data_IF_733441811688
#
_entry.id   IF_733441811688
#
_cell.length_a   1.000
_cell.length_b   1.000
_cell.length_c   1.000
_cell.angle_alpha   90.00
_cell.angle_beta   90.00
_cell.angle_gamma   90.00
#
_symmetry.space_group_name_H-M   'P 1'
#
loop_
_entity.id
_entity.type
_entity.pdbx_description
1 polymer ?
#
# COMPACT_ATOMS: atom_id res chain seq x y z
N UNK A 1 9.73 -21.48 12.67
CA UNK A 1 7.71 -21.86 12.72
C UNK A 1 7.79 -21.42 11.60
N UNK A 2 7.92 -20.73 10.58
CA UNK A 2 8.06 -21.08 8.66
C UNK A 2 8.63 -22.54 8.04
N UNK A 3 9.39 -23.03 8.68
CA UNK A 3 10.12 -24.69 8.67
C UNK A 3 8.32 -25.34 8.84
N UNK A 4 8.34 -25.64 10.03
CA UNK A 4 6.97 -26.35 10.91
C UNK A 4 6.11 -26.44 10.08
N UNK A 5 5.75 -24.82 9.70
CA UNK A 5 4.58 -24.87 8.84
C UNK A 5 4.64 -25.00 7.61
N UNK A 6 5.62 -25.01 6.87
CA UNK A 6 5.73 -26.11 6.09
C UNK A 6 5.70 -27.42 5.87
N UNK A 7 6.48 -28.00 7.00
CA UNK A 7 6.15 -29.40 7.08
C UNK A 7 4.86 -29.84 7.25
N UNK A 8 4.31 -29.07 8.15
CA UNK A 8 2.64 -29.61 9.13
C UNK A 8 1.85 -29.20 7.20
N UNK A 9 2.22 -28.71 6.43
CA UNK A 9 1.65 -28.68 4.91
C UNK A 9 2.12 -29.79 3.88
N UNK A 10 2.94 -30.81 4.15
CA UNK A 10 2.87 -31.26 3.15
C UNK A 10 4.69 -31.11 2.24
N UNK A 11 5.32 -29.76 3.30
CA UNK A 11 6.74 -29.68 2.48
C UNK A 11 6.29 -28.91 1.74
N UNK A 12 5.23 -27.59 1.40
CA UNK A 12 4.94 -26.96 0.52
C UNK A 12 3.99 -25.87 1.56
N UNK A 13 3.90 -24.50 1.19
CA UNK A 13 3.33 -23.29 1.61
C UNK A 13 2.85 -22.54 0.46
N UNK A 14 1.87 -21.83 0.46
CA UNK A 14 1.70 -20.56 -0.81
C UNK A 14 2.49 -19.65 -0.36
N UNK A 15 2.77 -18.93 -1.48
CA UNK A 15 3.82 -17.85 -1.01
C UNK A 15 3.27 -16.75 -0.54
N UNK A 16 1.33 -16.21 -0.43
CA UNK A 16 1.01 -15.98 0.44
C UNK A 16 1.46 -15.78 1.50
N UNK A 17 1.17 -17.44 2.62
CA UNK A 17 1.26 -17.81 3.31
C UNK A 17 2.77 -17.64 4.08
N UNK A 18 3.75 -17.94 3.37
CA UNK A 18 4.79 -17.49 3.81
C UNK A 18 5.21 -15.91 3.84
N UNK A 19 4.99 -15.17 2.92
CA UNK A 19 5.08 -13.72 2.99
C UNK A 19 4.28 -13.26 4.37
N UNK A 20 2.62 -13.63 4.86
CA UNK A 20 2.08 -13.25 5.85
C UNK A 20 3.12 -13.85 7.23
N UNK A 21 3.55 -14.84 7.33
CA UNK A 21 4.17 -15.04 8.26
C UNK A 21 5.93 -14.62 8.34
N UNK A 22 6.51 -14.30 7.32
CA UNK A 22 7.64 -13.36 7.23
C UNK A 22 7.43 -11.72 7.55
N UNK A 23 6.43 -11.82 7.15
CA UNK A 23 6.55 -9.83 7.31
C UNK A 23 5.72 -9.35 8.28
N UNK A 24 4.42 -10.30 9.09
CA UNK A 24 3.28 -9.81 9.68
C UNK A 24 3.78 -11.47 11.52
N UNK A 25 4.34 -12.25 11.54
CA UNK A 25 4.26 -12.98 11.77
C UNK A 25 4.80 -12.36 13.78
N UNK A 26 3.66 -12.23 15.08
CA UNK A 26 3.72 -11.49 16.02
C UNK A 26 5.19 -11.62 16.52
N UNK A 27 5.78 -10.49 17.07
CA UNK A 27 6.97 -10.68 17.47
C UNK A 27 8.09 -11.18 16.42
N UNK A 28 8.03 -11.64 15.51
CA UNK A 28 9.04 -12.44 14.98
C UNK A 28 9.19 -12.00 12.93
N UNK A 29 8.23 -11.31 12.68
CA UNK A 29 8.30 -10.97 11.20
C UNK A 29 8.48 -9.45 11.24
N UNK A 30 9.03 -9.33 10.10
CA UNK A 30 9.45 -7.96 9.39
C UNK A 30 8.95 -6.82 10.02
N UNK A 31 7.61 -6.32 10.19
CA UNK A 31 7.09 -5.71 10.19
C UNK A 31 6.93 -5.58 11.77
N UNK A 32 6.55 -7.17 12.72
CA UNK A 32 6.66 -7.02 14.43
C UNK A 32 8.10 -6.61 14.80
N UNK A 33 8.72 -7.37 14.21
CA UNK A 33 10.43 -7.03 15.35
C UNK A 33 10.90 -5.79 15.02
N UNK A 34 11.55 -5.43 16.49
CA UNK A 34 11.76 -4.11 16.75
C UNK A 34 13.37 -3.60 15.61
N UNK A 35 13.33 -3.40 14.41
CA UNK A 35 14.26 -2.89 13.61
C UNK A 35 13.75 -1.52 12.97
N UNK A 36 14.82 -0.70 12.87
CA UNK A 36 14.82 0.53 12.04
C UNK A 36 14.53 -0.04 10.22
N UNK A 37 12.78 0.01 9.98
CA UNK A 37 13.26 -0.34 8.54
C UNK A 37 12.68 1.10 7.63
N UNK A 38 12.83 2.04 8.08
CA UNK A 38 11.93 3.03 7.27
C UNK A 38 12.51 4.61 7.61
N UNK A 39 13.13 5.36 6.41
CA UNK A 39 14.08 6.40 6.58
C UNK A 39 15.79 5.94 5.77
N UNK A 40 16.26 7.30 5.97
CA UNK A 40 18.14 7.24 5.53
C UNK A 40 18.49 6.01 6.30
N UNK A 41 18.25 5.67 7.65
CA UNK A 41 19.25 4.69 8.41
C UNK A 41 18.14 2.95 8.19
N UNK A 42 17.08 3.17 7.64
CA UNK A 42 16.56 1.85 7.45
C UNK A 42 16.54 1.30 6.31
N UNK A 43 15.78 0.05 5.49
CA UNK A 43 15.80 -0.99 4.69
C UNK A 43 15.29 0.22 3.50
N UNK A 44 14.47 1.29 3.27
CA UNK A 44 13.54 1.67 2.16
C UNK A 44 13.24 2.98 2.73
N UNK A 45 12.98 4.23 1.68
CA UNK A 45 12.58 5.51 1.84
C UNK A 45 11.31 5.74 1.56
N UNK A 46 10.32 6.26 1.77
CA UNK A 46 8.73 6.35 1.49
C UNK A 46 9.11 7.88 1.05
N UNK A 47 7.84 8.56 0.35
CA UNK A 47 7.62 9.34 -0.38
C UNK A 47 7.75 10.82 0.56
N UNK A 48 6.90 10.45 2.18
CA UNK A 48 7.22 11.48 3.34
C UNK A 48 8.33 11.76 4.17
N UNK A 49 9.55 10.48 3.84
CA UNK A 49 10.86 10.64 4.00
C UNK A 49 11.45 11.24 2.92
N UNK A 50 10.74 10.93 1.60
CA UNK A 50 12.01 12.26 1.01
C UNK A 50 11.91 13.44 1.27
N UNK A 51 10.84 14.02 0.94
CA UNK A 51 10.65 15.67 1.45
C UNK A 51 8.94 15.63 2.39
N UNK A 52 8.82 16.64 3.01
CA UNK A 52 8.00 17.19 3.76
C UNK A 52 6.58 17.89 2.32
N UNK A 53 7.16 18.39 1.33
CA UNK A 53 6.85 18.54 0.47
C UNK A 53 5.55 17.86 -0.19
N UNK A 54 5.87 16.74 0.01
CA UNK A 54 4.78 15.09 -0.25
C UNK A 54 3.54 15.69 0.77
N UNK A 55 3.84 15.53 1.92
CA UNK A 55 2.79 15.52 3.14
C UNK A 55 1.75 16.93 2.71
N UNK A 56 2.85 17.85 2.78
CA UNK A 56 2.16 19.28 2.49
C UNK A 56 1.06 19.17 0.94
N UNK A 57 1.56 18.65 -0.11
CA UNK A 57 0.76 18.51 -0.95
C UNK A 57 -0.37 17.24 -0.64
N UNK A 58 -0.19 16.58 0.10
CA UNK A 58 -1.49 15.65 0.75
C UNK A 58 -2.35 16.38 1.51
N UNK A 59 -1.69 17.49 2.66
CA UNK A 59 -2.68 18.31 3.15
C UNK A 59 -3.47 19.59 3.06
N UNK A 60 -3.19 19.50 1.85
CA UNK A 60 -3.88 20.58 0.90
C UNK A 60 -4.86 19.89 -0.27
N UNK A 61 -4.95 18.49 -0.27
CA UNK A 61 -5.91 17.81 -0.86
C UNK A 61 -6.83 17.33 0.76
N UNK A 62 -6.32 17.05 2.11
CA UNK A 62 -7.31 16.87 3.24
C UNK A 62 -7.88 18.14 3.22
N UNK A 63 -7.54 19.39 3.34
CA UNK A 63 -7.80 20.47 3.41
C UNK A 63 -9.30 20.92 2.27
N UNK A 64 -9.11 20.51 1.44
CA UNK A 64 -10.25 20.81 0.48
C UNK A 64 -11.15 19.68 0.84
N UNK A 65 -10.99 18.26 1.50
CA UNK A 65 -12.03 17.47 1.67
C UNK A 65 -12.70 17.74 2.78
N UNK A 66 -12.01 18.09 4.21
CA UNK A 66 -12.63 18.27 5.10
C UNK A 66 -13.01 19.90 5.34
N UNK A 67 -13.32 21.00 4.14
CA UNK A 67 -13.97 21.70 4.10
C UNK A 67 -15.29 21.62 3.43
N UNK A 68 -15.57 20.03 3.09
CA UNK A 68 -16.87 19.31 2.47
C UNK A 68 -17.37 18.74 3.38
N UNK A 69 -16.58 18.07 4.13
CA UNK A 69 -17.21 16.65 5.40
C UNK A 69 -17.28 17.44 6.36
N UNK A 70 -16.51 18.27 6.98
CA UNK A 70 -16.08 18.76 8.51
C UNK A 70 -15.68 17.77 9.05
N UNK A 71 -14.55 16.91 8.70
CA UNK A 71 -14.48 15.49 9.32
C UNK A 71 -13.13 14.90 10.20
N UNK A 72 -12.71 14.07 9.86
CA UNK A 72 -11.65 13.58 10.49
C UNK A 72 -10.88 12.74 9.65
N UNK A 73 -9.24 12.43 9.67
CA UNK A 73 -8.60 11.89 8.66
C UNK A 73 -8.09 10.07 9.57
N UNK A 74 -8.50 9.43 8.87
CA UNK A 74 -7.63 8.09 9.62
C UNK A 74 -6.74 8.00 8.43
N UNK A 75 -5.58 7.70 9.41
CA UNK A 75 -4.17 7.41 8.23
C UNK A 75 -3.88 5.59 8.85
N UNK A 76 -3.73 4.92 7.89
CA UNK A 76 -3.45 3.12 7.61
C UNK A 76 -1.92 2.82 7.23
N UNK A 77 -1.33 2.50 8.36
CA UNK A 77 0.26 2.26 8.16
C UNK A 77 1.27 3.74 8.26
N UNK A 78 0.97 4.78 9.53
CA UNK A 78 1.82 5.75 9.40
C UNK A 78 3.05 6.18 9.30
N UNK A 79 3.65 4.58 9.15
CA UNK A 79 5.52 4.48 9.45
C UNK A 79 5.86 5.37 10.39
N UNK A 80 6.45 6.08 10.49
CA UNK A 80 7.49 6.89 11.24
C UNK A 80 6.34 8.18 12.39
N UNK A 81 5.62 8.26 11.52
CA UNK A 81 3.99 9.49 11.77
C UNK A 81 4.66 10.95 11.22
N UNK A 82 6.02 10.65 10.55
CA UNK A 82 6.35 11.99 9.57
C UNK A 82 4.65 12.45 8.80
N UNK A 83 4.56 11.80 7.75
CA UNK A 83 3.33 12.34 7.27
C UNK A 83 1.89 12.74 8.01
N UNK A 84 1.26 12.13 9.24
CA UNK A 84 0.85 12.43 10.01
C UNK A 84 1.56 14.43 10.44
N UNK A 85 2.08 14.46 10.93
CA UNK A 85 2.72 15.45 11.69
C UNK A 85 2.65 16.53 11.07
N UNK A 86 3.22 16.28 9.56
CA UNK A 86 3.20 17.14 8.47
C UNK A 86 2.12 17.80 7.98
N UNK A 87 1.12 16.90 7.97
CA UNK A 87 -0.43 16.99 7.45
C UNK A 87 -0.80 18.06 8.58
N UNK A 88 -0.92 17.87 10.00
CA UNK A 88 -1.81 18.33 10.94
C UNK A 88 -0.80 19.57 11.69
N UNK A 89 0.45 19.98 11.11
CA UNK A 89 1.02 21.26 10.81
C UNK A 89 0.63 21.62 10.03
N UNK A 90 0.39 21.53 8.33
CA UNK A 90 -0.32 21.89 7.15
C UNK A 90 -1.68 22.63 7.48
N UNK A 91 -2.81 22.13 7.91
CA UNK A 91 -3.69 22.08 8.48
C UNK A 91 -4.21 22.92 9.26
N UNK A 92 -2.98 23.10 10.88
CA UNK A 92 -3.27 24.13 11.42
C UNK A 92 -2.99 25.52 10.29
N UNK A 93 -1.80 25.32 9.74
CA UNK A 93 -1.86 26.75 8.97
C UNK A 93 -2.41 27.10 8.19
N UNK A 94 -3.14 26.35 7.69
CA UNK A 94 -4.49 26.71 6.83
C UNK A 94 -5.81 26.98 7.45
N UNK A 95 -5.96 26.86 8.92
CA UNK A 95 -7.20 27.08 9.93
C UNK A 95 -7.78 25.84 9.44
N UNK A 96 -7.83 24.96 9.09
CA UNK A 96 -8.23 23.92 8.58
C UNK A 96 -8.13 22.19 9.61
N UNK A 97 -7.67 22.24 10.36
CA UNK A 97 -7.93 20.96 11.71
C UNK A 97 -9.23 20.20 11.68
N UNK A 98 -8.31 18.76 11.58
CA UNK A 98 -9.80 17.86 11.62
C UNK A 98 -9.98 17.89 12.97
N UNK A 99 -11.34 17.00 12.87
CA UNK A 99 -12.21 16.89 14.17
C UNK A 99 -11.07 15.88 15.01
N UNK A 100 -10.63 14.72 14.51
CA UNK A 100 -9.70 13.98 15.14
C UNK A 100 -9.08 12.84 14.11
N UNK A 101 -7.45 12.86 14.45
CA UNK A 101 -6.34 12.30 12.87
C UNK A 101 -6.52 11.08 14.07
N UNK A 102 -7.04 9.70 13.10
CA UNK A 102 -6.75 8.35 13.87
C UNK A 102 -5.55 7.40 12.76
N UNK A 103 -4.98 6.87 13.77
CA UNK A 103 -3.24 5.93 13.11
C UNK A 103 -3.95 5.24 13.28
N UNK A 104 -3.94 3.89 12.44
CA UNK A 104 -4.32 2.34 12.26
C UNK A 104 -2.69 1.77 12.14
N UNK A 105 -1.72 1.27 12.63
CA UNK A 105 -0.69 0.68 12.88
C UNK A 105 -0.57 -0.58 13.54
N UNK A 106 -0.29 -1.87 12.73
CA UNK A 106 -0.01 -2.90 13.40
C UNK A 106 1.19 -3.12 13.75
N UNK A 107 2.02 -2.46 14.19
CA UNK A 107 3.67 -2.17 14.39
C UNK A 107 3.82 -1.78 15.91
N UNK A 108 4.10 -2.55 16.98
CA UNK A 108 3.62 -1.89 18.11
C UNK A 108 4.85 -0.87 17.96
N UNK A 109 5.95 -1.10 17.56
CA UNK A 109 7.52 -0.44 17.76
C UNK A 109 7.17 1.03 16.53
N UNK A 110 6.36 0.78 15.65
CA UNK A 110 6.29 2.12 14.65
C UNK A 110 5.37 2.76 15.43
N UNK A 111 4.43 2.23 16.29
CA UNK A 111 3.36 2.93 16.74
C UNK A 111 4.22 3.89 17.94
N UNK A 112 5.03 2.95 18.62
CA UNK A 112 5.81 3.90 19.83
C UNK A 112 6.74 5.29 19.17
N UNK A 113 7.21 4.87 17.80
CA UNK A 113 7.90 5.98 17.54
C UNK A 113 6.95 7.25 16.56
N UNK A 114 5.87 6.82 16.45
CA UNK A 114 4.99 7.84 16.41
C UNK A 114 4.30 8.76 17.23
N UNK A 115 4.19 7.68 18.16
CA UNK A 115 3.89 8.91 19.66
C UNK A 115 5.17 9.49 19.48
N UNK A 116 6.53 9.11 19.67
CA UNK A 116 7.19 9.75 20.26
C UNK A 116 7.59 11.05 19.46
N UNK A 117 7.38 11.08 17.96
CA UNK A 117 6.62 12.22 17.37
C UNK A 117 5.93 13.28 17.62
N UNK A 118 5.02 12.37 17.70
CA UNK A 118 3.03 13.18 17.88
C UNK A 118 3.78 14.43 19.27
N UNK A 119 4.19 13.63 20.25
CA UNK A 119 4.49 14.01 21.15
C UNK A 119 5.16 15.52 21.29
N UNK A 120 5.76 15.73 20.61
CA UNK A 120 6.76 16.90 20.41
C UNK A 120 5.78 17.80 19.72
N UNK A 121 5.03 17.55 18.66
CA UNK A 121 3.67 18.51 18.72
C UNK A 121 3.18 19.83 19.53
N UNK A 122 2.78 20.73 18.86
CA UNK A 122 1.81 21.49 20.26
C UNK A 122 0.69 20.71 20.59
N UNK A 123 0.14 20.99 21.87
CA UNK A 123 -1.12 20.02 22.31
C UNK A 123 -2.33 20.74 21.40
N UNK A 124 -2.52 20.99 21.16
CA UNK A 124 -3.69 21.65 20.26
C UNK A 124 -3.55 20.53 18.91
N UNK A 125 -2.21 20.10 18.58
CA UNK A 125 -2.32 18.90 17.65
C UNK A 125 -2.24 17.83 18.02
N UNK A 126 -1.41 17.57 19.19
CA UNK A 126 -1.04 16.04 19.54
C UNK A 126 -2.45 15.54 20.25
N UNK A 127 -3.26 16.44 20.62
CA UNK A 127 -4.58 16.13 21.46
C UNK A 127 -5.93 15.22 20.01
N UNK A 128 -5.45 15.67 19.04
CA UNK A 128 -6.26 15.02 17.82
C UNK A 128 -5.88 13.72 17.34
N UNK A 129 -4.79 13.24 17.70
CA UNK A 129 -4.05 11.89 17.27
C UNK A 129 -4.62 11.07 18.02
N UNK A 130 -5.17 9.84 17.59
CA UNK A 130 -5.76 8.56 18.64
C UNK A 130 -5.39 7.62 17.64
N UNK A 131 -4.38 6.64 18.24
CA UNK A 131 -4.10 5.39 17.99
C UNK A 131 -5.39 4.07 17.84
N UNK A 132 -5.94 3.29 16.56
CA UNK A 132 -6.69 2.48 17.11
C UNK A 132 -6.30 0.82 16.27
N UNK A 133 -6.82 0.02 17.48
CA UNK A 133 -6.36 -1.56 16.81
C UNK A 133 -7.06 -2.24 15.66
N UNK A 134 -7.56 -1.77 15.63
CA UNK A 134 -8.74 -1.72 14.40
C UNK A 134 -10.15 -0.91 13.90
N UNK A 135 -10.06 -1.36 12.59
CA UNK A 135 -11.09 -0.53 11.49
C UNK A 135 -12.28 0.33 12.32
N UNK A 136 -12.73 1.55 12.58
CA UNK A 136 -13.74 1.90 13.06
C UNK A 136 -14.90 1.33 12.14
N UNK A 137 -16.15 1.06 13.54
CA UNK A 137 -16.80 0.21 13.16
C UNK A 137 -18.19 1.62 13.25
N UNK A 138 -18.31 2.81 13.36
CA UNK A 138 -18.78 3.94 12.92
C UNK A 138 -18.13 4.40 11.53
N UNK A 139 -19.17 4.07 10.49
CA UNK A 139 -18.37 5.47 9.36
C UNK A 139 -17.60 6.36 9.81
N UNK A 140 -16.85 6.97 9.07
CA UNK A 140 -15.90 8.37 9.06
C UNK A 140 -16.71 9.11 8.40
N UNK A 141 -16.44 10.37 8.08
CA UNK A 141 -16.69 11.56 7.60
C UNK A 141 -14.98 12.41 7.27
N UNK A 142 -14.84 12.35 5.87
CA UNK A 142 -13.58 12.95 5.75
C UNK A 142 -12.59 11.57 5.13
N UNK A 143 -11.19 11.90 5.18
CA UNK A 143 -10.19 10.96 4.59
C UNK A 143 -9.54 9.57 5.16
N UNK A 144 -9.66 8.90 4.58
CA UNK A 144 -8.70 7.56 4.47
C UNK A 144 -7.50 7.97 3.96
N UNK A 145 -6.28 7.31 4.31
CA UNK A 145 -5.08 7.65 4.05
C UNK A 145 -4.16 6.60 3.70
N UNK A 146 -3.71 6.30 2.87
CA UNK A 146 -2.87 4.77 3.06
C UNK A 146 -1.72 4.97 1.96
N UNK A 147 -0.11 5.10 2.33
CA UNK A 147 0.67 5.32 1.52
C UNK A 147 1.40 4.06 1.79
N UNK A 148 2.03 3.27 0.56
CA UNK A 148 2.57 1.90 0.75
C UNK A 148 2.01 1.04 1.48
N UNK A 149 1.15 0.68 1.65
CA UNK A 149 0.19 -0.40 2.09
C UNK A 149 -0.17 -1.74 1.27
N UNK A 150 -0.94 -1.18 -0.37
CA UNK A 150 -1.19 -2.55 -0.87
C UNK A 150 0.05 -3.10 -1.20
N UNK A 151 0.87 -2.54 -1.76
CA UNK A 151 2.24 -3.32 -2.15
C UNK A 151 2.79 -4.82 -0.84
N UNK A 152 2.55 -4.13 -0.03
CA UNK A 152 2.84 -5.39 0.59
C UNK A 152 2.09 -6.03 1.81
N UNK A 153 0.68 -5.78 1.11
CA UNK A 153 -0.18 -7.21 1.29
C UNK A 153 0.37 -8.58 0.83
N UNK A 154 0.23 -9.90 1.52
CA UNK A 154 0.92 -10.99 1.10
C UNK A 154 -0.40 -11.23 -0.16
N UNK A 155 0.70 -11.34 -1.06
CA UNK A 155 0.01 -11.75 -2.56
C UNK A 155 0.62 -13.74 -3.10
N UNK A 156 -0.23 -14.23 -4.20
CA UNK A 156 0.20 -15.27 -4.79
C UNK A 156 0.88 -15.21 -5.55
N UNK A 157 2.28 -16.09 -6.17
CA UNK A 157 2.57 -15.89 -7.35
C UNK A 157 2.52 -17.20 -8.23
N UNK A 158 2.23 -16.86 -9.22
CA UNK A 158 1.96 -17.98 -10.03
C UNK A 158 3.08 -18.32 -11.63
N UNK A 159 2.64 -19.39 -12.25
CA UNK A 159 3.68 -19.65 -13.10
C UNK A 159 2.96 -20.27 -14.62
N UNK A 160 2.67 -19.57 -15.80
CA UNK A 160 1.96 -19.80 -16.65
C UNK A 160 2.59 -21.15 -17.36
N UNK A 161 1.86 -22.47 -17.58
CA UNK A 161 2.48 -23.72 -17.61
C UNK A 161 1.64 -24.61 -18.54
N UNK A 162 1.78 -24.82 -19.87
CA UNK A 162 0.90 -25.55 -20.91
C UNK A 162 -0.18 -24.76 -20.97
N UNK A 163 -0.36 -22.97 -21.00
CA UNK A 163 -1.51 -22.36 -20.66
C UNK A 163 -2.37 -22.30 -19.52
N UNK A 164 -1.82 -23.01 -18.53
CA UNK A 164 -2.67 -23.25 -17.53
C UNK A 164 -1.54 -22.36 -16.20
N UNK A 165 -2.40 -21.69 -15.73
CA UNK A 165 -1.63 -21.03 -14.20
C UNK A 165 -1.42 -21.99 -13.29
N UNK A 166 -0.21 -22.54 -13.17
CA UNK A 166 0.20 -22.89 -11.73
C UNK A 166 0.81 -22.33 -10.48
N UNK A 167 0.28 -22.55 -9.32
CA UNK A 167 0.90 -21.81 -8.25
C UNK A 167 2.03 -21.94 -8.23
N UNK A 168 3.54 -20.98 -7.91
CA UNK A 168 4.13 -20.88 -7.11
C UNK A 168 4.33 -20.61 -5.79
N UNK A 169 4.26 -22.03 -4.77
CA UNK A 169 4.81 -21.12 -3.02
C UNK A 169 6.38 -21.48 -3.55
N UNK A 170 6.30 -22.24 -1.97
CA UNK A 170 7.61 -22.48 -0.80
C UNK A 170 8.06 -23.81 -0.54
N UNK A 171 8.91 -24.44 -0.33
CA UNK A 171 9.36 -25.60 -0.02
C UNK A 171 10.16 -25.38 0.82
N UNK A 172 10.74 -26.16 1.16
CA UNK A 172 11.94 -26.33 2.14
C UNK A 172 13.31 -27.70 1.53
N UNK A 173 14.44 -26.99 1.66
CA UNK A 173 15.09 -28.06 0.87
C UNK A 173 16.50 -28.14 1.74
N UNK A 174 16.78 -28.90 2.23
CA UNK A 174 17.71 -29.26 2.89
C UNK A 174 17.48 -27.63 4.09
N UNK A 175 18.40 -26.90 4.23
CA UNK A 175 18.89 -25.49 4.94
C UNK A 175 17.88 -24.15 4.16
N UNK A 176 17.59 -24.71 3.10
CA UNK A 176 17.00 -23.49 2.09
C UNK A 176 15.40 -23.81 2.02
N UNK A 177 14.82 -22.21 1.45
CA UNK A 177 13.58 -22.13 0.76
C UNK A 177 13.67 -22.00 -0.45
N UNK A 178 12.96 -22.77 -1.26
CA UNK A 178 13.00 -22.80 -2.79
C UNK A 178 11.70 -22.98 -3.24
N UNK A 179 11.55 -22.26 -4.60
CA UNK A 179 9.99 -22.04 -5.12
C UNK A 179 9.62 -23.61 -5.84
N UNK A 180 8.11 -23.93 -5.55
CA UNK A 180 8.24 -24.95 -6.06
C UNK A 180 6.51 -24.83 -6.48
N UNK A 181 6.32 -25.40 -7.51
CA UNK A 181 4.81 -25.58 -8.17
C UNK A 181 3.61 -25.87 -7.15
N UNK A 182 2.65 -25.71 -6.62
CA UNK A 182 1.57 -26.32 -5.82
C UNK A 182 1.45 -28.02 -5.85
N UNK A 183 1.48 -28.88 -5.29
CA UNK A 183 1.05 -30.01 -5.49
C UNK A 183 -0.35 -30.29 -5.64
N UNK A 184 -0.80 -31.04 -6.51
CA UNK A 184 -1.96 -31.49 -7.80
C UNK A 184 -2.93 -31.75 -7.16
N UNK A 185 -2.98 -32.01 -5.73
CA UNK A 185 -3.91 -32.77 -4.80
C UNK A 185 -3.16 -31.85 -3.30
N UNK A 186 -3.49 -30.63 -2.96
CA UNK A 186 -3.70 -29.91 -1.66
C UNK A 186 -5.34 -29.95 -1.00
N UNK A 187 -5.04 -30.98 -0.19
CA UNK A 187 -6.44 -30.48 0.77
C UNK A 187 -6.76 -29.19 1.70
N UNK A 188 -7.67 -28.57 1.55
CA UNK A 188 -7.56 -27.15 2.17
C UNK A 188 -6.65 -26.89 3.41
N UNK A 189 -5.54 -26.37 3.46
CA UNK A 189 -5.16 -25.54 4.52
C UNK A 189 -6.63 -25.51 5.83
N UNK A 190 -7.17 -25.31 6.78
CA UNK A 190 -7.87 -24.82 7.44
C UNK A 190 -7.56 -23.25 8.04
N UNK A 191 -7.96 -22.57 6.91
CA UNK A 191 -7.67 -20.59 7.38
C UNK A 191 -8.14 -20.64 8.90
N UNK A 192 -7.66 -19.88 9.63
CA UNK A 192 -7.83 -19.19 10.48
C UNK A 192 -9.41 -18.07 10.35
N UNK A 193 -10.40 -18.24 11.31
CA UNK A 193 -12.12 -17.31 11.00
C UNK A 193 -11.47 -15.67 10.76
N UNK A 194 -12.30 -15.61 10.05
CA UNK A 194 -12.10 -13.73 9.72
C UNK A 194 -12.17 -12.96 11.11
N UNK A 195 -11.27 -12.58 11.38
CA UNK A 195 -11.34 -11.52 13.05
C UNK A 195 -11.31 -10.00 11.86
N UNK A 196 -12.31 -9.22 12.65
CA UNK A 196 -12.29 -7.69 12.12
C UNK A 196 -10.85 -6.81 13.18
N UNK A 197 -9.72 -7.92 12.96
CA UNK A 197 -8.64 -7.20 13.74
C UNK A 197 -8.04 -6.48 11.95
N UNK A 198 -7.82 -5.12 11.93
CA UNK A 198 -6.90 -4.84 10.61
C UNK A 198 -5.87 -5.57 11.39
N UNK A 199 -5.28 -6.77 10.18
CA UNK A 199 -3.66 -6.83 10.23
C UNK A 199 -3.54 -7.13 8.59
N UNK A 200 -2.67 -6.69 8.57
CA UNK A 200 -2.57 -7.15 6.65
C UNK A 200 -3.00 -8.47 6.12
N UNK A 201 -3.30 -9.63 7.28
CA UNK A 201 -4.33 -10.43 7.17
C UNK A 201 -5.64 -9.97 7.03
N UNK A 202 -5.90 -9.47 5.93
CA UNK A 202 -7.37 -9.50 5.52
C UNK A 202 -7.71 -10.65 5.68
N UNK A 203 -9.04 -11.11 5.52
CA UNK A 203 -9.94 -12.77 5.61
C UNK A 203 -8.98 -12.36 4.65
N UNK A 204 -8.41 -14.06 4.02
CA UNK A 204 -8.20 -14.89 3.20
C UNK A 204 -9.44 -14.63 2.26
N UNK A 205 -9.86 -14.49 0.87
CA UNK A 205 -10.88 -14.93 0.38
C UNK A 205 -11.52 -16.68 0.49
N UNK A 206 -12.31 -16.46 0.58
CA UNK A 206 -13.12 -17.82 0.40
C UNK A 206 -12.33 -19.25 -0.53
N UNK A 207 -12.57 -20.24 -0.74
CA UNK A 207 -11.56 -21.03 -1.46
C UNK A 207 -11.69 -20.36 -2.73
N UNK A 208 -11.42 -20.13 -3.32
CA UNK A 208 -11.72 -19.39 -4.84
C UNK A 208 -9.91 -19.34 -4.81
N UNK A 209 -9.44 -20.39 -5.14
CA UNK A 209 -8.23 -20.99 -5.32
C UNK A 209 -7.71 -20.02 -6.85
N UNK A 210 -6.77 -19.74 -6.27
CA UNK A 210 -5.92 -19.08 -8.37
C UNK A 210 -6.36 -19.49 -9.14
N UNK A 211 -6.73 -21.08 -9.29
CA UNK A 211 -7.67 -21.26 -10.84
C UNK A 211 -8.61 -20.10 -11.16
N UNK A 212 -9.31 -20.07 -10.43
CA UNK A 212 -10.74 -18.90 -10.42
C UNK A 212 -10.28 -18.06 -11.14
N UNK A 213 -9.13 -17.03 -10.25
CA UNK A 213 -8.68 -15.57 -10.27
C UNK A 213 -8.13 -15.69 -11.17
N UNK A 214 -7.10 -16.62 -11.32
CA UNK A 214 -6.13 -17.06 -12.76
C UNK A 214 -7.29 -16.84 -13.88
N UNK A 215 -8.16 -17.85 -14.28
CA UNK A 215 -8.81 -17.99 -15.13
C UNK A 215 -9.49 -16.15 -15.73
N UNK A 216 -10.34 -15.76 -14.64
CA UNK A 216 -10.26 -14.24 -15.00
C UNK A 216 -9.93 -13.64 -15.71
N UNK A 217 -8.29 -13.96 -15.11
CA UNK A 217 -7.27 -12.80 -15.51
C UNK A 217 -6.96 -12.98 -16.89
N UNK A 218 -6.99 -14.52 -17.25
CA UNK A 218 -6.56 -14.38 -18.67
C UNK A 218 -7.25 -14.27 -19.26
N UNK A 219 -9.06 -14.15 -19.21
CA UNK A 219 -9.52 -13.75 -20.25
C UNK A 219 -10.10 -12.44 -20.28
N UNK A 220 -9.43 -11.48 -19.61
CA UNK A 220 -9.60 -10.02 -19.74
C UNK A 220 -8.52 -9.45 -20.18
N UNK A 221 -7.12 -10.15 -20.39
CA UNK A 221 -6.33 -9.48 -20.51
C UNK A 221 -6.34 -9.27 -22.44
N UNK A 222 -5.84 -8.17 -22.53
CA UNK A 222 -5.63 -8.02 -24.57
C UNK A 222 -5.26 -8.68 -25.41
N UNK A 223 -4.09 -9.46 -24.32
CA UNK A 223 -3.33 -10.16 -25.12
C UNK A 223 -2.34 -11.55 -24.47
N UNK A 224 -2.40 -12.59 -25.00
CA UNK A 224 -1.80 -13.97 -24.43
C UNK A 224 -0.50 -13.57 -24.47
N UNK A 225 0.24 -13.91 -22.55
CA UNK A 225 0.95 -14.61 -22.10
C UNK A 225 1.99 -15.45 -22.25
N UNK A 226 3.44 -15.12 -22.41
CA UNK A 226 4.16 -16.07 -22.87
C UNK A 226 4.34 -17.22 -21.77
N UNK A 227 4.57 -18.51 -22.66
CA UNK A 227 5.10 -20.03 -21.25
C UNK A 227 6.01 -19.60 -21.05
N UNK A 228 5.91 -20.34 -19.47
CA UNK A 228 6.83 -19.86 -18.46
C UNK A 228 7.14 -18.50 -18.07
N UNK A 229 5.87 -17.86 -17.70
CA UNK A 229 5.45 -16.40 -17.32
C UNK A 229 5.31 -16.52 -15.77
N UNK A 230 5.80 -15.75 -15.21
CA UNK A 230 5.48 -15.59 -14.15
C UNK A 230 4.99 -13.76 -13.35
N UNK A 231 4.03 -14.11 -12.43
CA UNK A 231 4.08 -12.80 -12.06
C UNK A 231 2.80 -13.09 -10.37
N UNK A 232 2.42 -11.94 -9.93
CA UNK A 232 1.84 -12.36 -8.50
C UNK A 232 0.58 -11.43 -8.53
N UNK A 233 -0.59 -11.79 -8.17
CA UNK A 233 -1.75 -11.98 -8.15
C UNK A 233 -2.45 -11.57 -6.74
N UNK A 234 -2.83 -10.36 -5.87
CA UNK A 234 -2.94 -10.09 -4.83
C UNK A 234 -4.49 -10.37 -4.62
N UNK A 235 -4.81 -11.68 -3.53
CA UNK A 235 -6.10 -11.88 -3.43
C UNK A 235 -6.90 -11.09 -1.76
N UNK A 236 -6.16 -10.15 -1.62
CA UNK A 236 -6.59 -9.66 -0.54
C UNK A 236 -6.44 -8.28 -0.47
N UNK A 237 -6.34 -7.89 -1.98
CA UNK A 237 -7.00 -6.39 -2.43
C UNK A 237 -8.69 -6.28 -1.93
N UNK A 238 -9.54 -6.91 -2.25
CA UNK A 238 -10.76 -6.95 -2.69
C UNK A 238 -11.15 -6.81 -1.14
N UNK A 239 -11.32 -7.81 -0.62
CA UNK A 239 -11.82 -7.86 0.98
C UNK A 239 -11.02 -6.56 1.78
N UNK A 240 -9.72 -6.23 1.81
CA UNK A 240 -9.05 -4.85 2.27
C UNK A 240 -10.22 -3.79 1.51
N UNK A 241 -9.99 -3.55 0.47
CA UNK A 241 -11.11 -2.23 0.00
C UNK A 241 -12.37 -2.18 0.57
N UNK A 242 -12.76 -3.55 0.32
CA UNK A 242 -14.52 -3.58 1.16
C UNK A 242 -14.39 -3.14 2.59
N UNK A 243 -13.07 -3.86 3.64
CA UNK A 243 -13.18 -3.39 4.75
C UNK A 243 -13.08 -1.73 5.39
N UNK A 244 -12.25 -0.89 4.22
CA UNK A 244 -11.56 0.62 4.38
C UNK A 244 -13.39 1.17 3.88
N UNK A 245 -13.37 0.40 2.68
CA UNK A 245 -14.70 0.98 2.24
C UNK A 245 -15.75 1.49 3.25
N UNK A 246 -16.31 0.27 3.90
CA UNK A 246 -17.31 0.08 4.96
C UNK A 246 -17.29 0.82 6.17
N UNK A 247 -15.81 1.95 6.45
CA UNK A 247 -15.70 2.78 7.49
C UNK A 247 -15.86 4.23 7.00
N UNK A 248 -15.93 4.44 5.40
CA UNK A 248 -16.26 5.57 4.84
C UNK A 248 -18.08 5.88 4.55
N UNK A 249 -18.55 6.97 5.34
CA UNK A 249 -19.80 7.51 5.66
C UNK A 249 -19.97 8.48 4.17
N UNK A 250 -19.12 9.80 4.36
CA UNK A 250 -18.94 10.32 3.15
C UNK A 250 -17.52 11.05 3.46
N UNK A 251 -16.89 11.06 2.03
CA UNK A 251 -15.31 11.17 1.88
C UNK A 251 -14.81 10.35 0.75
N UNK A 252 -13.57 10.28 1.36
CA UNK A 252 -12.42 9.64 -0.02
C UNK A 252 -11.37 8.92 0.68
N UNK A 253 -11.22 7.58 0.22
CA UNK A 253 -9.71 6.99 0.57
C UNK A 253 -8.80 7.29 -0.54
N UNK A 254 -7.28 7.86 -0.26
CA UNK A 254 -6.24 8.01 -1.21
C UNK A 254 -5.66 6.99 -0.49
N UNK A 255 -4.53 6.30 -1.93
CA UNK A 255 -4.17 5.63 -2.21
C UNK A 255 -2.69 6.06 -2.93
N UNK A 256 -1.64 5.88 -2.29
CA UNK A 256 -0.62 5.99 -3.04
C UNK A 256 0.33 4.98 -2.68
N UNK A 257 0.56 4.51 -4.18
CA UNK A 257 1.53 2.69 -4.11
C UNK A 257 1.73 2.92 -5.79
N UNK A 258 3.29 1.91 -5.46
CA UNK A 258 3.64 1.75 -7.01
C UNK A 258 2.71 0.92 -7.54
N UNK A 259 2.41 1.00 -9.04
CA UNK A 259 1.68 -0.57 -9.67
C UNK A 259 1.88 0.70 -10.93
N UNK A 260 0.23 -0.74 -11.61
CA UNK A 260 0.21 -0.02 -12.97
C UNK A 260 -1.44 -0.58 -13.31
N UNK A 261 -1.93 0.19 -14.43
CA UNK A 261 -2.93 -1.03 -14.66
C UNK A 261 -2.97 -2.10 -15.28
N UNK A 262 -3.80 -3.03 -14.88
CA UNK A 262 -3.74 -4.37 -15.48
C UNK A 262 -2.94 -4.65 -17.10
N UNK A 263 -3.43 -4.14 -17.87
CA UNK A 263 -2.64 -5.03 -19.28
C UNK A 263 -0.84 -4.09 -19.20
N UNK A 264 -0.81 -2.98 -18.47
CA UNK A 264 0.47 -3.07 -18.58
C UNK A 264 1.08 -3.87 -17.21
N UNK A 265 0.52 -3.99 -15.89
CA UNK A 265 1.27 -4.71 -14.93
C UNK A 265 1.18 -6.30 -15.68
N UNK A 266 0.68 -6.82 -16.08
CA UNK A 266 0.68 -7.94 -16.77
C UNK A 266 1.13 -8.07 -18.43
N UNK A 267 1.79 -7.11 -18.52
CA UNK A 267 2.61 -7.11 -19.79
C UNK A 267 3.25 -8.10 -20.49
N UNK A 268 3.18 -8.84 -21.36
CA UNK A 268 4.01 -10.10 -21.85
C UNK A 268 5.79 -9.84 -21.71
N UNK A 269 5.88 -8.53 -21.92
CA UNK A 269 7.63 -8.80 -21.58
C UNK A 269 8.08 -8.52 -20.17
N UNK A 270 7.22 -8.74 -19.25
CA UNK A 270 7.97 -8.96 -17.54
C UNK A 270 7.18 -10.02 -17.47
N UNK A 271 8.17 -10.98 -18.30
CA UNK A 271 7.95 -12.31 -17.34
C UNK A 271 8.86 -12.91 -16.25
N UNK A 272 8.79 -12.16 -15.35
CA UNK A 272 9.31 -12.51 -14.07
C UNK A 272 8.37 -11.66 -12.93
N UNK A 273 7.11 -10.92 -13.30
CA UNK A 273 6.75 -10.38 -12.52
C UNK A 273 7.12 -8.98 -11.67
N UNK A 274 6.73 -8.73 -10.70
CA UNK A 274 6.96 -7.58 -9.92
C UNK A 274 7.36 -7.50 -8.53
N UNK A 275 7.75 -8.76 -8.09
CA UNK A 275 7.96 -8.91 -6.58
C UNK A 275 9.58 -8.15 -6.74
N UNK A 276 9.82 -7.45 -4.99
CA UNK A 276 11.02 -6.52 -4.79
C UNK A 276 11.38 -7.80 -3.73
N UNK A 277 12.34 -7.48 -2.90
CA UNK A 277 12.69 -7.45 -1.48
C UNK A 277 13.71 -6.15 -1.10
N UNK A 278 13.81 -5.43 -0.25
CA UNK A 278 14.25 -4.68 0.25
C UNK A 278 14.90 -4.75 1.57
N UNK A 279 16.23 -4.43 1.24
CA UNK A 279 17.61 -4.95 2.63
C UNK A 279 18.27 -3.95 2.82
N UNK A 280 18.62 -3.24 4.10
CA UNK A 280 19.88 -2.01 4.10
C UNK A 280 19.69 -1.33 2.54
N UNK A 281 18.79 -0.34 1.98
CA UNK A 281 18.64 0.33 1.06
C UNK A 281 19.08 -0.60 -0.22
N UNK A 282 18.71 -1.73 -0.22
CA UNK A 282 19.32 -2.79 -1.95
C UNK A 282 18.11 -3.41 -1.44
N UNK A 283 17.53 -3.30 -3.26
CA UNK A 283 16.84 -4.04 -4.02
C UNK A 283 17.14 -5.19 -4.65
N UNK A 284 16.38 -6.32 -4.27
CA UNK A 284 16.88 -7.83 -5.48
C UNK A 284 15.61 -8.15 -5.69
N UNK A 285 15.46 -9.56 -5.93
CA UNK A 285 14.41 -10.71 -6.15
C UNK A 285 14.26 -11.31 -5.81
N UNK A 286 14.92 -12.05 -4.98
CA UNK A 286 15.41 -13.15 -3.69
C UNK A 286 14.35 -12.98 -2.09
N UNK A 287 13.31 -13.51 -2.05
CA UNK A 287 12.45 -13.32 -0.95
C UNK A 287 13.11 -14.41 0.28
N UNK A 288 13.97 -15.47 -0.24
CA UNK A 288 14.57 -16.37 0.37
C UNK A 288 15.86 -16.22 1.48
N UNK A 289 16.56 -15.13 1.19
CA UNK A 289 18.25 -14.77 1.78
C UNK A 289 17.80 -14.04 2.90
N UNK A 290 17.40 -13.42 3.27
CA UNK A 290 16.78 -12.68 4.70
C UNK A 290 15.14 -12.91 5.32
N UNK A 291 14.84 -13.75 5.01
CA UNK A 291 13.46 -14.00 5.67
C UNK A 291 13.37 -13.34 6.93
N UNK A 292 12.41 -12.23 6.87
CA UNK A 292 11.65 -12.19 8.61
C UNK A 292 12.96 -11.11 8.80
N UNK A 293 14.14 -10.81 7.80
CA UNK A 293 14.37 -9.09 8.14
C UNK A 293 14.62 -8.21 7.34
N UNK A 294 13.96 -8.51 6.19
CA UNK A 294 13.76 -7.91 4.81
C UNK A 294 12.38 -7.61 4.40
N UNK A 295 11.77 -7.13 3.71
CA UNK A 295 10.75 -6.20 3.22
C UNK A 295 10.32 -6.85 1.93
N UNK A 296 9.28 -7.41 1.42
CA UNK A 296 9.01 -8.16 0.15
C UNK A 296 7.53 -7.46 -0.10
N UNK A 297 7.88 -6.91 -1.43
CA UNK A 297 6.70 -6.16 -2.00
C UNK A 297 6.29 -6.71 -3.16
N UNK A 298 5.56 -6.23 -3.64
CA UNK A 298 4.84 -6.72 -5.31
C UNK A 298 4.25 -5.00 -5.61
N UNK A 299 4.41 -4.74 -7.32
CA UNK A 299 3.39 -3.75 -7.69
C UNK A 299 2.18 -4.05 -7.50
N UNK A 300 1.50 -3.08 -7.67
CA UNK A 300 -0.48 -2.86 -7.29
C UNK A 300 -0.74 -2.96 -8.56
N UNK A 301 -1.83 -3.48 -8.97
CA UNK A 301 -2.83 -3.65 -10.04
C UNK A 301 -4.07 -2.34 -9.49
N UNK A 302 -3.81 -1.65 -10.46
CA UNK A 302 -4.77 -1.25 -9.76
C UNK A 302 -5.95 -0.79 -10.77
N UNK A 303 -6.34 -1.45 -11.50
CA UNK A 303 -7.20 -2.06 -12.05
C UNK A 303 -8.31 -3.06 -11.05
N UNK A 304 -7.49 -3.84 -10.45
CA UNK A 304 -8.06 -4.93 -9.25
C UNK A 304 -8.60 -3.88 -8.27
N UNK A 305 -7.45 -2.67 -8.05
CA UNK A 305 -8.28 -1.93 -6.75
C UNK A 305 -9.78 -1.28 -7.07
N UNK A 306 -9.60 -0.83 -8.40
CA UNK A 306 -10.89 -0.26 -9.21
C UNK A 306 -11.76 -0.99 -9.25
N UNK A 307 -11.82 -1.95 -9.57
CA UNK A 307 -13.37 -2.92 -9.44
C UNK A 307 -13.50 -3.56 -8.24
N UNK A 308 -12.54 -3.84 -6.83
CA UNK A 308 -12.27 -4.17 -5.65
C UNK A 308 -13.34 -2.75 -5.33
N UNK A 309 -13.16 -1.46 -5.34
CA UNK A 309 -13.40 0.01 -5.41
C UNK A 309 -15.27 -0.35 -5.69
N UNK A 310 -15.45 -0.51 -6.70
CA UNK A 310 -16.78 -0.28 -7.10
C UNK A 310 -17.74 -1.55 -6.38
N UNK A 311 -17.27 -2.85 -6.72
CA UNK A 311 -17.78 -3.82 -5.38
C UNK A 311 -18.39 -3.57 -4.77
N UNK A 312 -17.48 -2.58 -3.41
CA UNK A 312 -17.74 -2.58 -2.39
C UNK A 312 -18.59 -0.95 -2.43
N UNK A 313 -19.23 -0.49 -3.53
CA UNK A 313 -20.11 0.76 -3.26
C UNK A 313 -19.41 2.05 -3.38
N UNK A 314 -18.20 1.81 -3.74
CA UNK A 314 -17.18 3.30 -3.91
C UNK A 314 -16.97 3.67 -5.34
N UNK A 315 -16.97 4.42 -5.54
CA UNK A 315 -16.52 5.43 -6.59
C UNK A 315 -15.40 5.74 -7.07
N UNK A 316 -14.34 5.43 -7.82
CA UNK A 316 -13.53 5.42 -8.88
C UNK A 316 -13.55 7.19 -8.94
N UNK A 317 -13.20 8.08 -8.27
CA UNK A 317 -12.96 9.89 -8.88
C UNK A 317 -11.61 10.36 -9.21
N UNK A 318 -10.50 9.93 -9.21
CA UNK A 318 -9.24 9.95 -9.52
C UNK A 318 -8.40 8.92 -9.61
N UNK A 319 -7.66 9.19 -11.43
CA UNK A 319 -6.68 8.02 -10.89
C UNK A 319 -5.19 8.67 -11.39
N UNK A 320 -4.29 9.05 -10.94
CA UNK A 320 -3.37 9.86 -11.47
C UNK A 320 -1.52 9.22 -11.49
N UNK A 321 -0.72 9.75 -11.70
CA UNK A 321 0.61 9.36 -11.41
C UNK A 321 0.85 10.81 -10.53
N UNK A 322 1.58 10.00 -9.22
CA UNK A 322 2.20 10.63 -8.18
C UNK A 322 2.41 12.47 -8.60
N UNK A 323 3.47 12.37 -10.13
CA UNK A 323 3.88 13.78 -10.13
C UNK A 323 2.78 14.68 -10.23
N UNK A 324 1.69 14.13 -11.14
CA UNK A 324 0.60 14.70 -11.31
C UNK A 324 -0.62 15.32 -10.45
N UNK A 325 -0.20 14.27 -9.75
CA UNK A 325 -1.28 14.53 -7.96
C UNK A 325 -0.54 15.99 -7.59
N UNK A 326 1.07 15.98 -6.92
CA UNK A 326 1.92 16.47 -6.57
C UNK A 326 1.47 17.66 -7.22
N UNK A 327 1.28 18.22 -8.45
CA UNK A 327 1.50 19.28 -9.11
C UNK A 327 -0.36 19.97 -9.08
N UNK A 328 -1.36 19.15 -9.27
CA UNK A 328 -2.42 19.31 -9.10
C UNK A 328 -2.46 20.00 -7.80
N UNK A 329 -1.72 19.42 -6.50
CA UNK A 329 -1.79 20.00 -5.33
C UNK A 329 -0.95 21.14 -4.66
N UNK A 330 0.15 21.47 -6.09
CA UNK A 330 0.79 22.65 -5.82
C UNK A 330 2.07 22.35 -5.65
N UNK A 331 2.77 21.57 -5.62
CA UNK A 331 4.11 21.33 -4.80
C UNK A 331 5.00 22.54 -5.45
N UNK A 332 5.10 23.14 -7.06
CA UNK A 332 5.74 24.30 -7.01
C UNK A 332 5.43 25.81 -6.18
N UNK A 333 4.55 25.68 -6.00
CA UNK A 333 3.74 26.73 -5.17
C UNK A 333 4.58 26.81 -3.85
N UNK A 334 4.42 25.42 -2.91
CA UNK A 334 5.38 25.37 -1.96
C UNK A 334 6.97 25.20 -1.87
N UNK A 335 7.41 25.08 -3.28
CA UNK A 335 8.96 24.91 -3.58
C UNK A 335 9.27 26.50 -3.50
N UNK A 336 8.42 27.12 -4.17
CA UNK A 336 8.98 28.59 -4.60
C UNK A 336 8.97 29.67 -2.78
N UNK A 337 7.57 29.56 -2.00
CA UNK A 337 7.44 30.08 -1.30
C UNK A 337 8.65 29.99 0.04
N UNK A 338 9.41 29.27 -0.38
CA UNK A 338 10.41 28.98 0.80
C UNK A 338 11.37 30.16 0.78
N UNK A 339 12.11 30.45 2.40
CA UNK A 339 12.25 31.90 2.13
C UNK A 339 14.12 31.46 2.15
N UNK A 340 14.90 32.33 0.80
CA UNK A 340 15.93 31.92 0.68
C UNK A 340 16.02 31.15 -0.39
N UNK A 341 17.50 31.75 -1.06
CA UNK A 341 18.04 30.80 -2.33
C UNK A 341 18.34 29.43 -2.20
N UNK A 342 19.42 28.99 -1.11
CA UNK A 342 19.38 27.86 -0.32
C UNK A 342 18.43 26.75 -0.10
N UNK A 343 17.43 26.97 0.68
CA UNK A 343 15.88 26.54 0.91
C UNK A 343 15.30 26.24 -0.17
N UNK A 344 15.17 26.96 -0.99
CA UNK A 344 14.48 26.75 -2.70
C UNK A 344 15.03 25.50 -3.34
N UNK A 345 16.73 25.64 -3.18
CA UNK A 345 17.51 24.67 -4.27
C UNK A 345 17.25 23.52 -3.66
N UNK A 346 17.62 23.02 -2.26
CA UNK A 346 17.40 22.25 -1.41
C UNK A 346 15.96 21.43 -1.97
N UNK A 347 14.70 22.27 -1.47
CA UNK A 347 12.86 22.10 -1.68
C UNK A 347 13.39 21.45 -3.31
N UNK A 348 13.50 22.11 -4.35
CA UNK A 348 13.79 21.68 -5.82
C UNK A 348 14.51 20.12 -6.09
N UNK A 349 15.58 20.27 -5.05
CA UNK A 349 16.05 18.71 -5.38
C UNK A 349 14.96 17.70 -4.56
N UNK A 350 14.42 17.89 -3.92
CA UNK A 350 13.36 17.03 -3.09
C UNK A 350 12.11 17.11 -4.01
N UNK A 351 11.62 17.78 -4.78
CA UNK A 351 10.69 17.68 -5.52
C UNK A 351 11.33 16.82 -6.61
N UNK A 352 12.38 17.01 -7.18
CA UNK A 352 12.77 16.28 -8.45
C UNK A 352 12.40 15.22 -8.29
N UNK A 353 13.09 14.40 -7.03
CA UNK A 353 12.31 12.83 -6.79
C UNK A 353 11.42 12.53 -6.78
N UNK A 354 10.75 13.78 -6.08
CA UNK A 354 8.95 13.47 -6.55
C UNK A 354 8.53 13.10 -7.43
N UNK A 355 8.96 14.39 -8.53
CA UNK A 355 8.60 14.16 -9.63
C UNK A 355 8.92 13.62 -10.92
N UNK A 356 9.95 13.54 -11.09
CA UNK A 356 10.48 12.44 -12.58
C UNK A 356 10.40 11.47 -12.43
N UNK A 357 9.98 11.16 -13.74
CA UNK A 357 9.92 9.48 -14.04
C UNK A 357 10.62 8.46 -14.08
N UNK A 358 11.99 8.96 -13.90
CA UNK A 358 13.49 7.93 -13.75
C UNK A 358 13.26 7.64 -11.54
N UNK A 359 12.54 8.41 -10.92
CA UNK A 359 12.43 8.44 -9.92
C UNK A 359 11.06 8.13 -9.32
N UNK A 360 10.26 8.74 -8.62
CA UNK A 360 9.12 8.50 -7.82
C UNK A 360 7.71 8.85 -8.46
N UNK A 361 8.10 9.66 -9.44
CA UNK A 361 6.74 10.37 -10.03
C UNK A 361 6.20 9.64 -11.22
N UNK A 362 6.45 8.81 -11.72
CA UNK A 362 5.49 7.93 -12.49
C UNK A 362 5.84 6.63 -12.24
N UNK A 363 6.78 5.46 -11.10
CA UNK A 363 6.25 4.73 -10.99
C UNK A 363 5.05 4.83 -9.46
N UNK A 364 4.87 5.61 -8.96
CA UNK A 364 4.13 5.77 -7.87
C UNK A 364 2.49 6.34 -8.20
N UNK A 365 1.47 5.58 -8.89
CA UNK A 365 -0.02 6.37 -8.65
C UNK A 365 -0.75 6.24 -6.86
N UNK A 366 -1.42 7.65 -7.65
CA UNK A 366 -2.15 8.24 -6.49
C UNK A 366 -3.86 8.12 -6.69
N UNK A 367 -4.38 6.92 -6.14
CA UNK A 367 -6.06 6.74 -6.56
C UNK A 367 -6.74 7.30 -5.77
N UNK A 368 -7.88 7.81 -5.77
CA UNK A 368 -9.28 8.05 -4.99
C UNK A 368 -10.43 7.29 -5.07
N UNK A 369 -10.66 6.62 -3.95
CA UNK A 369 -11.93 6.18 -3.80
C UNK A 369 -12.89 6.66 -2.98
N UNK A 370 -14.26 7.31 -3.81
CA UNK A 370 -15.05 8.20 -2.61
C UNK A 370 -16.34 7.93 -2.65
N UNK A 371 -16.92 7.96 -1.47
CA UNK A 371 -18.49 7.49 -1.18
C UNK A 371 -19.14 8.56 -0.40
N UNK A 372 -20.49 9.05 -1.00
CA UNK A 372 -21.03 10.38 -1.08
C UNK A 372 -20.46 11.69 -1.30
N UNK A 373 -19.68 12.07 -1.91
CA UNK A 373 -18.36 13.25 -2.05
C UNK A 373 -18.57 13.62 -3.70
N UNK A 374 -19.04 14.13 -3.87
CA UNK A 374 -19.64 14.77 -5.43
C UNK A 374 -18.25 15.93 -5.65
N UNK A 375 -17.80 15.72 -6.71
CA UNK A 375 -17.13 17.17 -7.46
C UNK A 375 -15.69 16.73 -6.99
N UNK A 376 -15.13 17.20 -8.26
CA UNK A 376 -13.66 17.28 -8.50
C UNK A 376 -12.73 17.09 -6.87
N UNK A 377 -11.62 16.70 -6.82
CA UNK A 377 -10.44 15.92 -6.22
C UNK A 377 -9.34 17.05 -6.97
N UNK A 378 -8.36 17.86 -5.79
CA UNK A 378 -7.68 19.31 -6.42
C UNK A 378 -6.30 18.39 -7.27
N UNK A 379 -5.93 17.33 -6.25
CA UNK A 379 -4.92 16.42 -7.01
C UNK A 379 -5.21 15.86 -8.37
N UNK A 380 -6.45 15.25 -9.12
CA UNK A 380 -6.32 14.95 -10.03
C UNK A 380 -6.85 16.27 -11.22
N UNK A 381 -6.41 17.73 -11.08
CA UNK A 381 -6.85 18.36 -11.81
C UNK A 381 -6.08 18.15 -13.24
N UNK A 382 -5.30 17.88 -12.92
CA UNK A 382 -4.14 17.43 -14.53
C UNK A 382 -3.90 16.57 -15.31
N UNK A 383 -4.45 15.30 -14.31
CA UNK A 383 -4.18 14.33 -15.19
C UNK A 383 -5.22 13.55 -14.80
N UNK A 384 -6.06 12.42 -15.88
CA UNK A 384 -7.26 11.29 -15.23
C UNK A 384 -6.51 10.15 -16.38
N UNK A 385 -6.01 9.55 -15.90
CA UNK A 385 -5.69 7.72 -16.02
C UNK A 385 -7.19 6.72 -15.92
N UNK A 386 -7.96 7.14 -15.26
CA UNK A 386 -8.95 6.21 -15.54
C UNK A 386 -9.76 5.34 -16.09
N UNK A 387 -9.23 6.05 -17.84
CA UNK A 387 -9.74 5.53 -18.96
C UNK A 387 -8.53 3.92 -19.31
N UNK A 388 -7.70 3.91 -18.30
CA UNK A 388 -6.37 3.20 -18.57
C UNK A 388 -6.89 1.79 -17.69
N UNK A 389 -7.85 1.76 -16.79
CA UNK A 389 -8.27 0.93 -15.74
C UNK A 389 -9.14 -0.32 -16.47
#
# INVERSE_FOLDING_TARGET
MIRERAAASGGWLSFERFMELALYAPGLGYYSAGSVKIGTGGDFVTAPEVSDLFSRCVARQCAAVLARTGGEILELGAGTGRMAATILESLREAGMLPARYAILEVSADLADRQRARIERLPAVLRERVVWLDRLPETPLHGIVLANEVLDALPFQRFLLRAGEMRELGVAVQGDSFVWREAPTQLGAEPRPPAGRTWSAAAPAPGDDALPAAAAALLRELPFALPEGYISEICPRVAPWIAGVGDCIGQGVLLLFDYGLPRSHYYHPQRTHGTLRCHFKQRAHDDPFINVAVQDITAWVDFTRVAEAAVAAGLEVSGFATQAAFLLGTGIEMLTVAAAGATEQARLAGEARRLLLPGEMGEAFKVMALSRNLPGPLIGFAHQDLRPSL
#
